data_IF_561816694124
#
_entry.id   IF_561816694124
#
_cell.length_a   1.000
_cell.length_b   1.000
_cell.length_c   1.000
_cell.angle_alpha   90.00
_cell.angle_beta   90.00
_cell.angle_gamma   90.00
#
_symmetry.space_group_name_H-M   'P 1'
#
loop_
_entity.id
_entity.type
_entity.pdbx_description
1 polymer ?
#
# COMPACT_ATOMS: atom_id res chain seq x y z
N UNK A 1 10.44 -26.18 36.03
CA UNK A 1 9.28 -25.96 34.82
C UNK A 1 9.72 -24.33 34.57
N UNK A 2 9.89 -23.93 33.26
CA UNK A 2 9.62 -22.79 32.83
C UNK A 2 8.33 -22.29 32.31
N UNK A 3 7.79 -21.20 33.03
CA UNK A 3 6.43 -20.68 32.27
C UNK A 3 6.53 -20.72 31.18
N UNK A 4 6.38 -21.12 30.01
CA UNK A 4 6.02 -20.40 28.71
C UNK A 4 5.36 -19.65 28.44
N UNK A 5 6.14 -17.73 28.37
CA UNK A 5 5.29 -16.57 28.00
C UNK A 5 4.52 -17.23 26.68
N UNK A 6 3.09 -17.05 27.13
CA UNK A 6 1.76 -16.87 25.93
C UNK A 6 1.90 -15.67 24.92
N UNK A 7 2.62 -14.65 24.67
CA UNK A 7 2.89 -13.35 23.99
C UNK A 7 4.04 -13.82 23.14
N UNK A 8 4.17 -14.76 22.36
CA UNK A 8 4.96 -14.72 20.91
C UNK A 8 4.04 -15.12 19.86
N UNK A 9 2.65 -14.69 19.64
CA UNK A 9 1.62 -14.89 18.17
C UNK A 9 2.89 -14.18 17.82
N UNK A 10 3.72 -14.63 16.96
CA UNK A 10 4.40 -14.09 15.78
C UNK A 10 3.50 -13.94 14.21
N UNK A 11 3.29 -12.77 14.08
CA UNK A 11 1.81 -12.02 13.06
C UNK A 11 2.23 -12.85 11.96
N UNK A 12 1.31 -13.89 11.68
CA UNK A 12 0.90 -14.82 10.55
C UNK A 12 0.46 -13.58 9.75
N UNK A 13 1.98 -12.94 8.78
CA UNK A 13 1.76 -12.05 7.61
C UNK A 13 1.67 -12.94 6.30
N UNK A 14 0.80 -14.07 6.31
CA UNK A 14 0.23 -15.05 5.00
C UNK A 14 -0.52 -14.30 3.74
N UNK A 15 -0.65 -12.83 4.07
CA UNK A 15 -1.18 -12.18 2.98
C UNK A 15 -0.02 -11.68 2.18
N UNK A 16 0.93 -10.50 3.28
CA UNK A 16 2.02 -10.49 2.53
C UNK A 16 3.09 -11.56 1.64
N UNK A 17 3.23 -12.18 2.52
CA UNK A 17 3.75 -13.65 2.16
C UNK A 17 3.55 -14.21 0.53
N UNK A 18 2.11 -14.70 0.67
CA UNK A 18 1.26 -14.99 -0.93
C UNK A 18 1.41 -14.13 -1.73
N UNK A 19 1.33 -12.50 -1.78
CA UNK A 19 1.52 -11.32 -2.20
C UNK A 19 3.16 -11.70 -2.97
N UNK A 20 3.64 -11.53 -2.25
CA UNK A 20 5.28 -11.85 -2.89
C UNK A 20 5.58 -12.41 -3.30
N UNK A 21 5.13 -14.22 -3.61
CA UNK A 21 5.50 -15.17 -4.26
C UNK A 21 4.45 -15.15 -4.96
N UNK A 22 3.41 -14.34 -5.00
CA UNK A 22 2.55 -14.13 -6.86
C UNK A 22 3.60 -13.44 -7.54
N UNK A 23 3.96 -12.19 -7.22
CA UNK A 23 4.57 -11.10 -7.70
C UNK A 23 6.09 -11.92 -8.29
N UNK A 24 6.87 -13.08 -7.70
CA UNK A 24 7.60 -13.35 -8.23
C UNK A 24 7.32 -14.80 -9.07
N UNK A 25 6.79 -15.11 -8.88
CA UNK A 25 5.99 -16.23 -9.65
C UNK A 25 5.77 -15.50 -11.12
N UNK A 26 5.37 -14.60 -11.15
CA UNK A 26 4.35 -13.97 -12.25
C UNK A 26 5.81 -13.08 -12.89
N UNK A 27 6.71 -12.40 -12.56
CA UNK A 27 8.16 -12.31 -13.29
C UNK A 27 9.11 -13.69 -13.74
N UNK A 28 8.43 -14.58 -13.25
CA UNK A 28 9.45 -15.64 -14.07
C UNK A 28 8.74 -16.06 -15.42
N UNK A 29 7.56 -16.09 -15.15
CA UNK A 29 6.71 -16.80 -16.17
C UNK A 29 6.62 -15.61 -17.52
N UNK A 30 6.88 -14.51 -16.80
CA UNK A 30 6.62 -13.15 -17.93
C UNK A 30 8.08 -13.37 -19.00
N UNK A 31 9.18 -13.59 -18.15
CA UNK A 31 10.55 -13.79 -18.14
C UNK A 31 10.99 -14.90 -19.37
N UNK A 32 10.23 -15.84 -18.40
CA UNK A 32 10.46 -17.43 -19.33
C UNK A 32 9.52 -17.22 -20.70
N UNK A 33 8.65 -16.74 -20.84
CA UNK A 33 7.66 -16.50 -22.22
C UNK A 33 7.65 -15.29 -23.03
N UNK A 34 8.25 -14.17 -22.39
CA UNK A 34 9.03 -13.40 -23.47
C UNK A 34 7.77 -12.42 -23.38
N UNK A 35 7.10 -12.11 -22.26
CA UNK A 35 5.93 -11.31 -22.03
C UNK A 35 6.63 -10.29 -21.38
N UNK A 36 6.20 -8.72 -21.95
CA UNK A 36 6.66 -7.96 -21.45
C UNK A 36 6.03 -7.47 -19.90
N UNK A 37 6.69 -7.13 -18.96
CA UNK A 37 5.49 -7.29 -17.89
C UNK A 37 5.66 -5.92 -16.76
N UNK A 38 4.89 -4.98 -15.76
CA UNK A 38 5.24 -3.81 -15.37
C UNK A 38 4.30 -4.44 -13.95
N UNK A 39 4.68 -4.18 -12.71
CA UNK A 39 4.11 -4.03 -11.72
C UNK A 39 3.38 -3.25 -10.77
N UNK A 40 2.47 -3.11 -10.83
CA UNK A 40 2.12 -2.08 -9.68
C UNK A 40 2.32 -2.72 -8.66
N UNK A 41 2.71 -2.16 -7.39
CA UNK A 41 2.54 -2.62 -5.72
C UNK A 41 1.50 -1.47 -5.24
N UNK A 42 0.47 -1.62 -5.06
CA UNK A 42 -0.12 -0.68 -4.28
C UNK A 42 -0.66 -0.51 -3.15
N UNK A 43 -0.28 0.99 -2.16
CA UNK A 43 -0.21 0.72 -0.67
C UNK A 43 -1.70 0.70 -0.58
N UNK A 44 -2.29 0.64 1.01
CA UNK A 44 -3.54 0.25 1.27
C UNK A 44 -4.88 1.16 0.72
N UNK A 45 -5.46 0.37 0.07
CA UNK A 45 -6.76 0.97 -0.64
C UNK A 45 -7.93 1.10 0.46
N UNK A 46 -8.25 2.23 0.77
CA UNK A 46 -9.35 2.87 1.35
C UNK A 46 -10.32 2.95 0.28
N UNK A 47 -11.28 1.84 0.06
CA UNK A 47 -12.78 1.46 -0.85
C UNK A 47 -13.78 1.45 0.89
N UNK A 48 -14.65 2.01 0.23
CA UNK A 48 -15.96 2.26 1.43
C UNK A 48 -16.63 1.02 1.98
N UNK A 49 -15.97 0.18 1.23
CA UNK A 49 -17.00 -1.41 1.59
C UNK A 49 -15.89 -2.31 2.69
N UNK A 50 -16.22 -1.96 4.55
CA UNK A 50 -15.96 -3.31 4.63
C UNK A 50 -14.78 -3.76 5.21
N UNK A 51 -13.62 -2.93 5.28
CA UNK A 51 -12.77 -3.08 5.61
C UNK A 51 -12.48 -2.92 7.40
N UNK A 52 -12.13 -4.49 7.92
CA UNK A 52 -12.14 -4.34 9.44
C UNK A 52 -10.59 -4.23 9.56
N UNK A 53 -10.45 -4.28 11.08
CA UNK A 53 -8.66 -4.31 11.75
C UNK A 53 -8.68 -5.79 11.60
N UNK A 54 -9.24 -6.89 11.40
CA UNK A 54 -9.06 -7.96 11.37
C UNK A 54 -8.81 -8.71 10.31
N UNK A 55 -8.73 -8.06 9.47
CA UNK A 55 -8.44 -8.40 7.58
C UNK A 55 -6.95 -8.56 7.88
N UNK A 56 -6.59 -9.60 6.84
CA UNK A 56 -5.19 -10.03 6.46
C UNK A 56 -4.38 -9.18 6.18
N UNK A 57 -4.69 -8.34 5.06
CA UNK A 57 -4.12 -6.96 4.56
C UNK A 57 -3.77 -6.15 5.70
N UNK A 58 -4.58 -6.12 6.84
CA UNK A 58 -3.83 -4.72 8.13
C UNK A 58 -3.37 -5.40 9.12
N UNK A 59 -2.97 -6.85 8.69
CA UNK A 59 -2.01 -7.34 9.81
C UNK A 59 -0.57 -6.52 9.76
N UNK A 60 -0.12 -5.95 10.49
CA UNK A 60 1.24 -4.99 10.72
C UNK A 60 1.04 -3.94 10.11
N UNK A 61 -0.45 -3.26 10.40
CA UNK A 61 -0.51 -1.82 9.78
C UNK A 61 0.20 -1.02 10.96
N UNK A 62 0.52 -1.61 12.25
CA UNK A 62 0.44 -0.98 13.53
C UNK A 62 2.26 -0.79 13.18
N UNK A 63 3.31 -1.97 12.93
CA UNK A 63 4.90 -1.59 12.76
C UNK A 63 4.76 -0.63 11.82
N UNK A 64 3.96 -0.65 10.44
CA UNK A 64 4.28 -0.18 9.26
C UNK A 64 4.04 1.38 9.74
N UNK A 65 3.20 1.95 10.53
CA UNK A 65 3.17 3.20 10.73
C UNK A 65 4.03 3.75 12.09
N UNK A 66 4.67 2.63 12.48
CA UNK A 66 5.61 2.85 13.61
C UNK A 66 7.27 3.23 13.21
N UNK A 67 7.19 2.40 11.72
CA UNK A 67 8.57 2.29 10.65
C UNK A 67 8.47 3.52 9.66
N UNK A 68 7.34 4.01 9.85
CA UNK A 68 6.72 5.43 9.18
C UNK A 68 6.56 4.59 7.29
N UNK A 69 5.94 3.06 7.39
CA UNK A 69 5.96 3.01 5.33
C UNK A 69 4.10 2.46 5.85
N UNK A 70 3.64 2.95 6.51
CA UNK A 70 2.19 2.95 6.41
C UNK A 70 1.55 3.82 5.36
N UNK A 71 1.25 3.26 4.28
CA UNK A 71 0.59 4.60 3.15
C UNK A 71 -0.21 3.78 2.37
N UNK A 72 -1.32 4.57 1.91
CA UNK A 72 -3.03 4.53 1.65
C UNK A 72 -3.17 5.19 -0.21
N UNK A 73 -3.74 4.09 -1.32
CA UNK A 73 -4.25 4.73 -2.43
C UNK A 73 -5.45 4.74 -2.75
N UNK A 74 -5.94 6.03 -3.23
CA UNK A 74 -7.76 5.92 -3.70
C UNK A 74 -7.53 5.40 -4.74
N UNK A 75 -8.74 4.94 -4.73
CA UNK A 75 -8.94 3.87 -6.31
C UNK A 75 -8.88 4.73 -7.29
N UNK A 76 -9.10 5.70 -7.43
CA UNK A 76 -9.19 6.64 -9.07
C UNK A 76 -7.52 7.02 -9.29
N UNK A 77 -6.62 7.10 -8.50
CA UNK A 77 -5.26 7.68 -8.25
C UNK A 77 -4.67 5.94 -8.75
N UNK A 78 -5.31 4.72 -8.23
CA UNK A 78 -4.70 3.57 -8.53
C UNK A 78 -4.86 3.36 -10.16
N UNK A 79 -6.56 3.44 -10.52
CA UNK A 79 -6.93 3.29 -11.78
C UNK A 79 -5.61 4.17 -12.74
N UNK A 80 -5.87 5.28 -12.71
CA UNK A 80 -4.88 6.00 -13.77
C UNK A 80 -3.51 5.79 -13.87
N UNK A 81 -2.96 5.10 -12.26
CA UNK A 81 -1.62 4.86 -12.15
C UNK A 81 -1.42 3.45 -13.41
N UNK A 82 -2.28 2.26 -12.96
CA UNK A 82 -2.43 1.17 -14.01
C UNK A 82 -2.55 1.36 -15.63
N UNK A 83 -3.18 2.77 -16.02
CA UNK A 83 -3.72 3.18 -17.17
C UNK A 83 -2.10 3.93 -17.74
N UNK A 84 -2.05 4.72 -17.37
CA UNK A 84 -0.23 5.28 -17.27
C UNK A 84 0.78 4.67 -17.68
N UNK A 85 1.15 3.46 -16.37
CA UNK A 85 1.63 2.54 -16.61
C UNK A 85 1.38 1.53 -18.24
N UNK A 86 0.35 1.04 -18.32
CA UNK A 86 -0.20 0.35 -19.68
C UNK A 86 0.84 1.20 -21.27
N UNK A 87 -0.27 2.58 -21.32
CA UNK A 87 0.27 3.41 -22.04
C UNK A 87 1.58 3.80 -22.51
N UNK A 88 2.39 3.92 -21.76
CA UNK A 88 3.37 4.34 -21.57
C UNK A 88 4.53 3.41 -21.85
N UNK A 89 5.13 3.60 -23.18
CA UNK A 89 5.99 1.89 -24.03
C UNK A 89 7.40 2.27 -23.21
N UNK A 90 7.60 3.38 -22.39
CA UNK A 90 9.04 3.12 -21.38
C UNK A 90 8.68 2.21 -20.04
N UNK A 91 7.71 2.03 -19.75
CA UNK A 91 7.40 1.84 -18.26
C UNK A 91 7.94 0.71 -18.14
N UNK A 92 8.64 0.12 -17.03
CA UNK A 92 9.39 -1.66 -16.73
C UNK A 92 9.66 -1.38 -15.24
N UNK A 93 9.88 -2.83 -14.87
CA UNK A 93 9.92 -3.13 -13.59
C UNK A 93 8.63 -2.88 -12.95
N UNK A 94 9.18 -2.40 -11.47
CA UNK A 94 7.94 -2.19 -10.76
C UNK A 94 7.87 -0.71 -9.47
N UNK A 95 6.67 -0.43 -9.58
CA UNK A 95 6.33 0.69 -9.17
C UNK A 95 5.42 0.58 -8.44
N UNK A 96 5.76 1.34 -6.74
CA UNK A 96 4.52 1.78 -5.60
C UNK A 96 4.15 2.84 -6.00
N UNK A 97 2.82 2.43 -5.49
CA UNK A 97 1.32 3.30 -5.94
C UNK A 97 0.81 3.61 -4.79
N UNK A 98 1.00 5.22 -4.25
CA UNK A 98 0.64 5.47 -3.02
C UNK A 98 -0.03 7.46 -3.35
N UNK A 99 -1.13 7.49 -2.83
CA UNK A 99 -1.17 9.48 -2.72
C UNK A 99 -1.33 9.35 -1.39
N UNK A 100 -1.45 9.16 0.05
CA UNK A 100 -1.17 9.06 1.06
C UNK A 100 -0.19 8.29 1.75
N UNK A 101 0.23 8.96 3.49
CA UNK A 101 1.16 8.27 3.79
C UNK A 101 0.33 8.81 5.07
N UNK A 102 0.62 7.51 6.57
CA UNK A 102 0.15 7.89 7.26
C UNK A 102 1.51 7.72 8.51
N UNK A 103 1.29 9.03 9.16
CA UNK A 103 2.94 9.49 9.38
C UNK A 103 2.53 10.07 10.60
N UNK A 104 1.20 10.82 10.89
CA UNK A 104 0.54 11.51 12.03
C UNK A 104 -0.15 11.00 12.96
N UNK A 105 -0.13 11.29 14.01
CA UNK A 105 -1.50 10.09 15.04
C UNK A 105 -2.47 10.41 14.08
N UNK A 106 -3.16 12.12 13.92
CA UNK A 106 -4.58 12.41 13.26
C UNK A 106 -4.20 11.70 11.90
N UNK A 107 -3.42 11.51 11.08
CA UNK A 107 -3.85 10.33 9.94
C UNK A 107 -4.06 8.59 10.12
N UNK A 108 -3.14 8.29 11.66
CA UNK A 108 -3.79 7.10 11.82
C UNK A 108 -5.10 6.86 12.84
N UNK A 109 -5.22 8.34 13.49
CA UNK A 109 -7.23 7.84 13.51
C UNK A 109 -8.08 8.33 13.26
N UNK A 110 -7.41 8.78 11.73
CA UNK A 110 -8.58 9.10 10.44
C UNK A 110 -8.77 8.06 9.51
N UNK A 111 -7.43 6.87 9.68
CA UNK A 111 -7.30 5.94 8.83
C UNK A 111 -8.36 4.66 9.74
N UNK A 112 -8.12 4.83 11.26
CA UNK A 112 -8.75 3.79 11.94
C UNK A 112 -10.13 3.78 11.69
N UNK A 113 -11.02 5.15 12.16
CA UNK A 113 -12.30 5.98 11.62
C UNK A 113 -12.86 5.44 10.75
N UNK A 114 -11.67 5.02 9.38
CA UNK A 114 -12.41 4.80 7.96
C UNK A 114 -12.30 2.60 8.18
N UNK A 115 -11.95 2.60 8.87
CA UNK A 115 -11.80 1.03 9.28
C UNK A 115 -12.67 0.44 9.92
N UNK A 116 -13.19 1.32 11.24
CA UNK A 116 -14.15 0.83 12.15
C UNK A 116 -15.56 1.57 11.84
N UNK A 117 -16.66 0.59 11.71
CA UNK A 117 -18.23 0.38 11.61
C UNK A 117 -18.60 0.96 12.40
N UNK A 118 -18.07 1.30 14.04
CA UNK A 118 -18.43 2.18 14.86
C UNK A 118 -18.00 3.00 15.28
N UNK A 119 -18.63 4.15 14.56
CA UNK A 119 -18.05 5.38 15.18
C UNK A 119 -18.12 6.28 16.57
N UNK A 120 -18.79 5.46 17.17
CA UNK A 120 -19.16 5.58 18.71
C UNK A 120 -17.77 5.52 19.60
N UNK A 121 -17.04 5.23 19.22
CA UNK A 121 -15.65 5.37 19.94
C UNK A 121 -14.69 6.42 19.63
N UNK A 122 -14.20 7.38 20.54
CA UNK A 122 -13.29 8.40 20.49
C UNK A 122 -11.78 7.54 20.35
N UNK A 123 -11.67 7.33 18.85
CA UNK A 123 -10.52 7.05 18.60
C UNK A 123 -9.35 8.38 18.98
N UNK A 124 -8.49 7.37 20.03
CA UNK A 124 -7.32 8.61 20.79
C UNK A 124 -6.12 8.57 20.27
N UNK A 125 -5.71 9.33 19.94
CA UNK A 125 -4.18 9.78 19.57
C UNK A 125 -3.21 9.33 20.44
N UNK A 126 -3.36 9.03 21.94
CA UNK A 126 -2.75 8.94 23.52
C UNK A 126 -2.01 7.79 23.03
N UNK A 127 -0.64 7.70 23.08
CA UNK A 127 0.35 6.99 22.69
C UNK A 127 1.37 7.27 21.55
N UNK A 128 0.35 7.41 19.98
CA UNK A 128 0.99 7.12 19.04
C UNK A 128 2.07 8.79 18.79
N UNK A 129 2.84 8.29 17.61
CA UNK A 129 3.72 9.39 17.63
C UNK A 129 3.92 9.82 16.39
N UNK A 130 4.65 10.89 15.89
CA UNK A 130 5.15 11.43 14.50
C UNK A 130 5.97 10.72 14.47
N UNK A 131 5.94 9.74 12.73
CA UNK A 131 6.88 9.32 12.14
C UNK A 131 7.41 9.89 11.17
N UNK A 132 8.33 10.01 10.55
CA UNK A 132 8.79 9.99 9.63
C UNK A 132 8.41 8.97 8.51
N UNK A 133 7.88 9.78 6.89
CA UNK A 133 8.05 8.83 6.04
C UNK A 133 9.33 8.34 5.31
N UNK A 134 9.58 7.08 5.57
CA UNK A 134 10.27 6.18 5.08
C UNK A 134 10.06 5.88 3.59
N UNK A 135 8.82 5.64 3.45
CA UNK A 135 8.81 4.84 1.92
C UNK A 135 8.67 6.39 0.64
N UNK A 136 8.51 6.06 -0.37
CA UNK A 136 8.74 6.87 -1.60
C UNK A 136 8.30 6.22 -2.92
N UNK A 137 7.56 6.75 -3.53
CA UNK A 137 6.77 6.35 -4.76
C UNK A 137 7.07 7.37 -6.07
N UNK A 138 8.36 7.89 -6.27
CA UNK A 138 9.34 8.82 -6.98
C UNK A 138 8.74 8.74 -8.64
N UNK A 139 9.24 7.27 -9.18
CA UNK A 139 9.11 6.78 -10.18
C UNK A 139 7.93 6.59 -10.77
N UNK A 140 6.71 6.25 -9.42
CA UNK A 140 5.02 6.33 -10.26
C UNK A 140 4.92 8.16 -10.07
N UNK A 141 5.19 8.79 -9.43
CA UNK A 141 4.80 10.15 -9.84
C UNK A 141 5.47 11.30 -11.03
N UNK A 142 6.71 10.47 -11.54
CA UNK A 142 7.25 10.61 -12.45
C UNK A 142 6.24 10.70 -13.39
N UNK A 143 6.23 9.26 -13.61
CA UNK A 143 5.40 8.65 -15.03
C UNK A 143 3.99 9.34 -14.91
N UNK A 144 3.43 9.65 -13.96
CA UNK A 144 1.85 10.14 -13.84
C UNK A 144 2.17 11.56 -14.64
N UNK A 145 3.34 12.17 -13.81
CA UNK A 145 3.27 14.01 -14.19
C UNK A 145 3.71 13.45 -15.84
N UNK A 146 4.94 12.71 -16.36
CA UNK A 146 5.07 12.93 -18.24
C UNK A 146 3.46 11.91 -19.22
N UNK A 147 3.05 11.29 -18.12
CA UNK A 147 1.29 10.46 -19.15
C UNK A 147 0.64 12.16 -19.20
N UNK A 148 0.62 13.18 -18.53
CA UNK A 148 -0.48 13.96 -18.12
C UNK A 148 -0.11 14.58 -19.00
N UNK A 149 1.21 15.28 -19.13
CA UNK A 149 1.73 16.21 -19.86
C UNK A 149 1.83 15.63 -21.23
N UNK A 150 1.82 14.20 -22.04
CA UNK A 150 1.76 13.53 -23.07
C UNK A 150 0.41 14.14 -23.57
N UNK A 151 -0.98 13.85 -22.62
CA UNK A 151 -2.28 14.05 -23.11
C UNK A 151 -2.48 15.61 -23.79
N UNK A 152 -1.56 16.62 -23.55
CA UNK A 152 -2.16 17.85 -23.81
C UNK A 152 -1.04 18.17 -24.90
N UNK A 153 -0.49 17.51 -25.36
CA UNK A 153 0.12 17.68 -26.65
C UNK A 153 -0.09 16.97 -27.78
N UNK A 154 -1.26 16.09 -27.54
CA UNK A 154 -2.13 15.44 -28.62
C UNK A 154 -3.37 16.07 -29.27
N UNK A 155 -4.00 17.57 -28.46
CA UNK A 155 -5.20 17.74 -28.23
C UNK A 155 -5.02 18.92 -28.79
#
# INVERSE_FOLDING_TARGET
>A
MPHRNPAVDGMQLWHALAKTLAEKTAWALAMDRGVDMVCVNAGLLLVAADLSVADPYLKGAAQMYEDGVLVTVDVDFLVDAHVAVYETPSAYGRYLCFNGAVCRPLDAVKLERLLSHDAAQPASSDGLRETQQRIQNKKMNQLMIDFDAGRHVEE
#
